data_IF_452587841911
#
_entry.id   IF_452587841911
#
_cell.length_a   1.000
_cell.length_b   1.000
_cell.length_c   1.000
_cell.angle_alpha   90.00
_cell.angle_beta   90.00
_cell.angle_gamma   90.00
#
_symmetry.space_group_name_H-M   'P 1'
#
loop_
_entity.id
_entity.type
_entity.pdbx_description
1 polymer ?
#
# COMPACT_ATOMS: atom_id res chain seq x y z
N UNK A 1 2.16 -7.59 -11.85
CA UNK A 1 1.45 -6.65 -10.93
C UNK A 1 1.69 -7.60 -9.73
N UNK A 2 2.90 -7.75 -9.12
CA UNK A 2 3.12 -8.48 -7.90
C UNK A 2 2.25 -7.80 -6.39
N UNK A 3 1.09 -8.45 -6.36
CA UNK A 3 -0.11 -8.21 -5.43
C UNK A 3 0.03 -9.47 -5.14
N UNK A 4 -1.41 -9.37 -3.49
CA UNK A 4 -1.04 -10.54 -3.09
C UNK A 4 -2.44 -11.76 -3.80
N UNK A 5 -2.20 -12.87 -3.02
CA UNK A 5 -3.69 -14.06 -3.10
C UNK A 5 -4.85 -12.96 -3.57
N UNK A 6 -5.57 -13.25 -2.53
CA UNK A 6 -6.49 -12.44 -2.38
C UNK A 6 -7.28 -10.95 -3.05
N UNK A 7 -5.71 -10.10 -3.52
CA UNK A 7 -6.10 -9.23 -4.62
C UNK A 7 -5.94 -10.25 -6.09
N UNK A 8 -5.28 -11.02 -6.01
CA UNK A 8 -5.08 -11.70 -7.23
C UNK A 8 -6.81 -12.51 -7.55
N UNK A 9 -7.32 -12.67 -6.87
CA UNK A 9 -8.29 -13.87 -6.25
C UNK A 9 -9.62 -12.47 -6.69
N UNK A 10 -9.63 -11.95 -6.59
CA UNK A 10 -10.49 -10.23 -6.90
C UNK A 10 -10.34 -10.20 -8.22
N UNK A 11 -9.28 -10.29 -9.21
CA UNK A 11 -8.75 -9.83 -10.29
C UNK A 11 -9.42 -10.92 -11.36
N UNK A 12 -8.77 -12.06 -10.62
CA UNK A 12 -9.61 -13.46 -11.72
C UNK A 12 -10.92 -13.46 -11.26
N UNK A 13 -11.46 -13.24 -10.39
CA UNK A 13 -12.60 -12.90 -10.50
C UNK A 13 -13.60 -12.26 -11.37
N UNK A 14 -12.86 -11.00 -11.99
CA UNK A 14 -13.48 -9.40 -12.24
C UNK A 14 -14.51 -10.22 -13.47
N UNK A 15 -13.77 -10.81 -14.48
CA UNK A 15 -14.77 -11.21 -15.40
C UNK A 15 -15.70 -11.95 -15.51
N UNK A 16 -15.97 -12.97 -14.19
CA UNK A 16 -17.51 -13.29 -13.93
C UNK A 16 -18.34 -11.80 -13.34
N UNK A 17 -17.39 -10.98 -12.63
CA UNK A 17 -18.15 -10.00 -12.13
C UNK A 17 -18.87 -9.07 -13.39
N UNK A 18 -18.07 -8.47 -14.38
CA UNK A 18 -18.27 -8.17 -15.75
C UNK A 18 -19.52 -8.57 -16.40
N UNK A 19 -19.98 -10.22 -16.46
CA UNK A 19 -21.22 -10.86 -16.54
C UNK A 19 -22.46 -10.63 -15.55
N UNK A 20 -22.24 -11.03 -14.70
CA UNK A 20 -23.31 -10.44 -13.54
C UNK A 20 -23.31 -9.32 -13.01
N UNK A 21 -22.87 -8.66 -12.72
CA UNK A 21 -22.69 -6.97 -12.97
C UNK A 21 -23.52 -6.04 -13.80
N UNK A 22 -24.57 -5.61 -13.69
CA UNK A 22 -25.42 -4.80 -15.10
C UNK A 22 -24.52 -2.93 -14.71
N UNK A 23 -23.90 -2.68 -13.71
CA UNK A 23 -23.09 -1.27 -13.10
C UNK A 23 -21.58 -1.69 -13.25
N UNK A 24 -21.49 -0.30 -13.53
CA UNK A 24 -19.70 -0.07 -13.06
C UNK A 24 -19.79 0.24 -11.64
N UNK A 25 -18.46 -0.27 -10.79
CA UNK A 25 -18.28 -0.07 -9.47
C UNK A 25 -18.62 1.25 -9.07
N UNK A 26 -17.79 2.61 -10.45
CA UNK A 26 -17.78 3.72 -9.64
C UNK A 26 -19.66 4.24 -9.57
N UNK A 27 -20.47 3.40 -10.20
CA UNK A 27 -22.27 4.08 -9.96
C UNK A 27 -22.77 2.90 -8.54
N UNK A 28 -21.61 2.13 -8.18
CA UNK A 28 -22.49 1.40 -7.11
C UNK A 28 -21.89 2.22 -5.23
N UNK A 29 -21.20 3.19 -5.46
CA UNK A 29 -20.79 3.57 -4.28
C UNK A 29 -20.07 2.79 -3.48
N UNK A 30 -20.58 2.58 -1.71
CA UNK A 30 -19.88 1.96 -1.00
C UNK A 30 -20.55 0.06 -0.60
N UNK A 31 -21.24 0.08 -1.91
CA UNK A 31 -22.12 -1.16 -2.08
C UNK A 31 -20.76 -2.53 -1.96
N UNK A 32 -21.46 -3.45 -1.07
CA UNK A 32 -20.47 -4.30 -1.10
C UNK A 32 -19.93 -5.33 -2.12
N UNK A 33 -19.47 -5.45 -2.79
CA UNK A 33 -18.69 -6.51 -3.71
C UNK A 33 -17.96 -8.22 -3.27
N UNK A 34 -18.48 -8.80 -3.71
CA UNK A 34 -18.39 -9.90 -2.69
C UNK A 34 -17.41 -11.37 -4.02
N UNK A 35 -16.21 -11.27 -3.46
CA UNK A 35 -15.55 -12.08 -4.50
C UNK A 35 -15.41 -13.64 -2.91
N UNK A 36 -15.20 -15.27 -3.49
CA UNK A 36 -15.03 -16.18 -2.46
C UNK A 36 -13.70 -15.82 -2.08
N UNK A 37 -13.14 -16.08 -0.47
CA UNK A 37 -12.24 -15.96 0.17
C UNK A 37 -11.62 -14.95 0.14
N UNK A 38 -12.53 -13.81 -0.08
CA UNK A 38 -12.08 -12.23 0.68
C UNK A 38 -13.03 -11.90 1.36
N UNK A 39 -13.01 -10.79 2.18
CA UNK A 39 -13.97 -9.91 2.58
C UNK A 39 -14.59 -9.17 1.82
N UNK A 40 -15.70 -8.91 1.68
CA UNK A 40 -16.51 -7.51 1.25
C UNK A 40 -15.76 -6.28 1.05
N UNK A 41 -15.75 -5.98 -0.54
CA UNK A 41 -14.81 -5.10 -0.89
C UNK A 41 -15.67 -3.86 -0.96
N UNK A 42 -15.80 -2.75 -0.46
CA UNK A 42 -16.84 -2.06 -1.09
C UNK A 42 -16.26 -1.27 -2.44
N UNK A 43 -17.43 -1.02 -3.53
CA UNK A 43 -17.09 -1.24 -4.92
C UNK A 43 -16.04 0.09 -5.12
N UNK A 44 -16.81 1.29 -4.58
CA UNK A 44 -15.68 2.15 -4.27
C UNK A 44 -13.67 2.30 -4.25
N UNK A 45 -13.59 1.53 -3.00
CA UNK A 45 -12.15 0.52 -3.10
C UNK A 45 -11.74 0.11 -4.32
N UNK A 46 -12.32 -0.60 -5.21
CA UNK A 46 -12.06 -1.12 -6.49
C UNK A 46 -11.03 0.24 -7.01
N UNK A 47 -9.78 -0.77 -7.80
CA UNK A 47 -8.80 0.40 -8.94
C UNK A 47 -9.55 0.71 -9.50
N UNK A 48 -8.77 2.01 -10.01
CA UNK A 48 -9.15 3.14 -10.98
C UNK A 48 -9.60 2.31 -12.62
N UNK A 49 -8.23 1.28 -12.63
CA UNK A 49 -8.11 0.58 -14.01
C UNK A 49 -9.33 -0.59 -13.79
N UNK A 50 -10.28 -0.34 -13.01
CA UNK A 50 -11.32 -1.25 -12.91
C UNK A 50 -12.66 -0.98 -12.73
N UNK A 51 -12.75 0.51 -12.19
CA UNK A 51 -13.90 1.04 -11.82
C UNK A 51 -15.25 1.36 -12.86
N UNK A 52 -14.48 1.43 -13.95
CA UNK A 52 -15.49 1.84 -15.06
C UNK A 52 -15.46 1.03 -16.20
N UNK A 53 -16.35 0.31 -16.28
CA UNK A 53 -16.24 -0.78 -16.91
C UNK A 53 -16.55 -0.63 -18.79
N UNK A 54 -16.68 1.19 -19.03
CA UNK A 54 -17.06 1.44 -20.33
C UNK A 54 -15.38 1.95 -20.73
N UNK A 55 -14.75 1.84 -19.85
CA UNK A 55 -13.30 2.20 -19.99
C UNK A 55 -12.33 1.43 -21.04
N UNK A 56 -11.46 1.66 -21.90
CA UNK A 56 -10.58 1.09 -22.64
C UNK A 56 -9.75 -0.14 -21.62
N UNK A 57 -9.63 0.84 -20.76
CA UNK A 57 -8.07 0.48 -19.53
C UNK A 57 -8.94 -1.12 -18.87
N UNK A 58 -10.07 -0.85 -18.82
CA UNK A 58 -11.52 -1.73 -17.85
C UNK A 58 -11.31 -3.11 -18.96
N UNK A 59 -11.36 -2.83 -19.96
CA UNK A 59 -11.73 -3.83 -21.11
C UNK A 59 -10.09 -4.60 -21.68
N UNK A 60 -9.48 -4.30 -21.23
CA UNK A 60 -7.78 -4.41 -21.36
C UNK A 60 -7.65 -5.30 -20.19
N UNK A 61 -8.05 -4.81 -19.08
CA UNK A 61 -8.15 -5.66 -17.89
C UNK A 61 -8.86 -6.66 -17.71
N UNK A 62 -10.14 -7.07 -17.53
CA UNK A 62 -10.52 -7.85 -18.36
C UNK A 62 -10.04 -9.18 -18.83
N UNK A 63 -9.63 -8.89 -20.11
CA UNK A 63 -8.95 -9.32 -20.76
C UNK A 63 -7.58 -10.24 -20.42
N UNK A 64 -7.15 -9.16 -19.81
CA UNK A 64 -5.60 -9.77 -19.33
C UNK A 64 -5.62 -11.06 -18.44
N UNK A 65 -6.82 -10.97 -17.63
CA UNK A 65 -7.43 -12.01 -16.62
C UNK A 65 -7.85 -13.04 -16.83
N UNK A 66 -8.16 -12.65 -18.03
CA UNK A 66 -9.24 -13.88 -18.80
C UNK A 66 -7.35 -14.87 -19.48
N UNK A 67 -6.65 -13.83 -19.99
CA UNK A 67 -5.62 -14.74 -20.27
C UNK A 67 -4.51 -15.00 -19.60
N UNK A 68 -4.36 -14.40 -17.75
CA UNK A 68 -3.69 -14.86 -17.01
C UNK A 68 -4.12 -16.63 -16.60
N UNK A 69 -5.46 -17.18 -17.02
CA UNK A 69 -5.04 -18.59 -16.78
C UNK A 69 -5.00 -19.52 -18.19
N UNK A 70 -4.39 -18.59 -19.07
CA UNK A 70 -3.35 -19.59 -20.11
C UNK A 70 -2.13 -19.93 -19.72
N UNK A 71 -1.96 -19.19 -18.34
CA UNK A 71 0.28 -19.35 -17.99
C UNK A 71 0.27 -21.12 -17.31
N UNK A 72 1.34 -21.22 -17.86
CA UNK A 72 2.11 -22.52 -17.32
C UNK A 72 1.94 -22.84 -15.48
N UNK A 73 1.76 -21.44 -15.24
CA UNK A 73 1.81 -21.27 -13.65
C UNK A 73 1.57 -19.76 -13.50
N UNK A 74 0.97 -19.19 -12.25
CA UNK A 74 0.93 -18.24 -11.68
C UNK A 74 1.73 -18.01 -9.95
N UNK A 75 2.93 -17.32 -10.09
CA UNK A 75 3.51 -17.04 -8.55
C UNK A 75 3.58 -16.01 -8.46
N UNK A 76 3.02 -16.03 -6.52
CA UNK A 76 2.46 -14.73 -5.82
C UNK A 76 3.28 -14.72 -4.68
N UNK A 77 3.68 -13.38 -4.49
CA UNK A 77 4.33 -13.48 -3.67
C UNK A 77 3.98 -13.23 -2.29
N UNK A 78 3.23 -14.28 -1.86
CA UNK A 78 2.56 -14.78 0.02
C UNK A 78 3.06 -15.89 0.26
N UNK A 79 2.32 -16.45 1.63
CA UNK A 79 2.76 -17.47 1.86
C UNK A 79 0.99 -18.06 2.72
N UNK A 80 0.70 -19.66 2.43
CA UNK A 80 -0.38 -20.03 2.72
C UNK A 80 -1.28 -19.16 3.87
N UNK A 81 -0.42 -18.93 4.94
CA UNK A 81 -0.90 -18.81 6.55
C UNK A 81 -1.16 -17.23 6.36
N UNK A 82 -0.93 -16.30 5.72
CA UNK A 82 -1.38 -15.01 5.42
C UNK A 82 -2.53 -14.61 4.87
N UNK A 83 -2.67 -15.80 3.46
CA UNK A 83 -3.78 -15.94 3.12
C UNK A 83 -5.21 -16.37 2.77
N UNK A 84 -5.00 -17.10 4.17
CA UNK A 84 -5.49 -18.76 3.87
C UNK A 84 -6.74 -19.07 2.86
N UNK A 85 -7.97 -18.02 2.78
CA UNK A 85 -9.38 -18.34 2.37
C UNK A 85 -8.96 -18.25 1.30
N UNK A 86 -8.15 -16.92 0.40
CA UNK A 86 -8.00 -16.71 -1.24
C UNK A 86 -7.30 -17.93 -1.72
N UNK A 87 -6.35 -18.51 -0.72
CA UNK A 87 -5.37 -20.21 -0.49
C UNK A 87 -6.51 -20.99 -1.25
N UNK A 88 -7.30 -21.22 -0.87
CA UNK A 88 -8.27 -22.38 -0.54
C UNK A 88 -9.23 -22.51 -1.71
N UNK A 89 -9.24 -20.49 -2.35
CA UNK A 89 -10.22 -20.62 -3.86
C UNK A 89 -9.45 -20.82 -4.61
N UNK A 90 -8.37 -20.47 -4.84
CA UNK A 90 -7.15 -20.27 -5.57
C UNK A 90 -6.76 -21.76 -6.18
N UNK A 91 -6.56 -22.10 -4.88
CA UNK A 91 -6.54 -23.96 -5.42
C UNK A 91 -7.38 -24.59 -5.69
N UNK A 92 -8.63 -24.36 -5.46
CA UNK A 92 -9.93 -25.46 -5.83
C UNK A 92 -10.13 -25.10 -7.25
N UNK A 93 -10.12 -23.55 -7.57
CA UNK A 93 -10.04 -23.30 -9.34
C UNK A 93 -11.54 -22.56 -9.20
N UNK A 94 -12.43 -22.33 -8.33
CA UNK A 94 -13.68 -21.92 -8.61
C UNK A 94 -13.68 -20.34 -8.90
N UNK A 95 -12.47 -19.77 -8.75
CA UNK A 95 -12.69 -18.20 -9.33
C UNK A 95 -12.49 -17.77 -10.53
N UNK A 96 -12.76 -18.96 -11.85
CA UNK A 96 -12.72 -18.57 -12.91
C UNK A 96 -13.68 -19.88 -13.90
N UNK A 97 -14.53 -19.28 -13.14
CA UNK A 97 -15.72 -20.53 -13.58
C UNK A 97 -15.45 -21.35 -15.15
N UNK A 98 -15.77 -20.18 -16.28
CA UNK A 98 -15.34 -21.04 -17.60
C UNK A 98 -14.40 -21.47 -17.79
N UNK A 99 -13.14 -21.23 -17.01
CA UNK A 99 -11.52 -20.97 -17.46
C UNK A 99 -10.92 -22.79 -16.37
N UNK A 100 -9.55 -23.10 -17.04
CA UNK A 100 -9.01 -23.88 -16.03
C UNK A 100 -7.97 -23.08 -15.03
N UNK A 101 -7.97 -23.25 -13.67
CA UNK A 101 -7.28 -22.23 -12.93
C UNK A 101 -5.68 -23.20 -13.22
N UNK A 102 -4.63 -22.39 -13.66
CA UNK A 102 -3.45 -22.87 -13.54
C UNK A 102 -2.99 -22.98 -12.33
N UNK A 103 -1.48 -23.86 -12.30
CA UNK A 103 -0.92 -23.81 -10.58
C UNK A 103 -0.47 -22.73 -10.41
N UNK A 104 -0.91 -22.21 -8.75
CA UNK A 104 -0.41 -21.22 -7.85
C UNK A 104 0.33 -21.31 -7.37
N UNK A 105 1.78 -20.86 -7.08
CA UNK A 105 2.40 -20.80 -6.51
C UNK A 105 3.05 -19.49 -5.32
N UNK A 106 2.66 -20.31 -4.30
CA UNK A 106 2.69 -19.24 -3.36
C UNK A 106 4.21 -19.14 -2.90
N UNK A 107 5.36 -18.49 -3.01
CA UNK A 107 6.38 -18.22 -2.97
C UNK A 107 7.02 -17.08 -2.61
N UNK A 108 6.63 -16.67 -0.88
CA UNK A 108 6.97 -15.57 0.31
C UNK A 108 7.32 -15.71 1.64
N UNK A 109 7.50 -15.16 1.98
CA UNK A 109 7.44 -13.25 1.71
C UNK A 109 9.06 -13.11 0.97
N UNK A 110 8.85 -12.65 -0.26
CA UNK A 110 10.22 -12.35 -0.81
C UNK A 110 10.32 -10.81 -0.62
N UNK A 111 10.86 -10.33 0.44
CA UNK A 111 11.60 -8.83 0.40
C UNK A 111 12.80 -9.15 0.07
N UNK A 112 13.41 -7.76 -1.04
CA UNK A 112 14.22 -7.20 -0.81
C UNK A 112 15.25 -7.10 0.34
N UNK A 113 16.75 -8.39 0.24
CA UNK A 113 17.54 -8.59 0.90
C UNK A 113 18.50 -7.52 0.85
N UNK A 114 19.09 -7.42 2.07
CA UNK A 114 20.26 -6.49 2.13
C UNK A 114 21.67 -7.10 1.58
N UNK A 115 21.47 -8.47 1.11
CA UNK A 115 22.45 -9.21 0.19
C UNK A 115 22.73 -8.25 -0.99
N UNK A 116 23.97 -7.79 -0.98
CA UNK A 116 24.56 -6.76 -2.25
C UNK A 116 24.83 -5.13 -2.30
N UNK A 117 24.00 -5.10 -1.16
CA UNK A 117 24.73 -3.50 -0.39
C UNK A 117 25.90 -3.51 -0.09
N UNK A 118 27.32 -3.16 -0.94
CA UNK A 118 28.87 -3.44 0.25
C UNK A 118 28.00 -2.52 1.19
N UNK A 119 29.05 -2.99 2.37
CA UNK A 119 29.24 -2.47 3.18
C UNK A 119 30.05 -0.78 3.43
N UNK A 120 30.05 -0.40 2.71
CA UNK A 120 30.19 1.12 2.71
C UNK A 120 29.17 1.97 2.25
N UNK A 121 28.55 2.32 2.71
CA UNK A 121 26.96 3.36 3.09
C UNK A 121 27.34 3.71 4.64
N UNK A 122 27.84 4.51 4.96
CA UNK A 122 27.57 5.17 5.79
C UNK A 122 25.87 4.78 6.78
N UNK A 123 25.93 4.32 7.77
CA UNK A 123 24.82 4.12 8.45
C UNK A 123 23.58 5.41 8.34
N UNK A 124 22.43 5.08 7.75
CA UNK A 124 21.59 6.20 7.56
C UNK A 124 21.36 7.07 8.95
N UNK A 125 21.38 8.75 9.07
CA UNK A 125 21.67 9.44 10.11
C UNK A 125 19.51 9.22 10.99
N UNK A 126 18.63 8.55 10.04
CA UNK A 126 17.74 8.50 10.54
C UNK A 126 17.45 7.07 11.51
N UNK A 127 18.42 6.47 11.55
CA UNK A 127 18.54 5.08 12.68
C UNK A 127 19.30 5.52 13.32
N UNK A 128 20.55 6.68 13.61
CA UNK A 128 20.60 7.01 14.70
C UNK A 128 20.27 7.85 16.05
N UNK A 129 19.37 8.46 14.94
CA UNK A 129 18.24 9.26 15.70
C UNK A 129 17.12 7.91 16.25
N UNK A 130 17.01 7.41 16.04
CA UNK A 130 15.50 5.93 16.52
C UNK A 130 16.39 5.62 17.50
N UNK A 131 17.79 5.31 17.55
CA UNK A 131 18.72 4.85 18.43
C UNK A 131 18.44 5.69 20.03
N UNK A 132 18.28 6.78 19.92
CA UNK A 132 17.88 7.69 20.91
C UNK A 132 16.38 7.76 21.25
N UNK A 133 15.39 6.83 20.61
CA UNK A 133 13.82 7.15 21.61
C UNK A 133 13.43 6.47 22.03
N UNK A 134 12.61 6.11 22.61
CA UNK A 134 12.18 4.90 23.69
C UNK A 134 11.72 3.81 22.78
N UNK A 135 11.59 2.28 23.31
CA UNK A 135 11.38 1.25 22.16
C UNK A 135 9.92 1.67 22.10
N UNK A 136 9.03 1.17 20.78
CA UNK A 136 7.98 1.14 20.57
C UNK A 136 7.19 2.95 20.57
N UNK A 137 7.75 3.73 20.57
CA UNK A 137 7.28 5.52 20.50
C UNK A 137 7.64 5.93 19.39
N UNK A 138 7.91 5.47 17.85
CA UNK A 138 7.87 5.95 16.98
C UNK A 138 6.88 5.51 16.40
N UNK A 139 6.39 6.33 15.96
CA UNK A 139 4.95 6.54 14.17
C UNK A 139 6.54 6.56 12.72
N UNK A 140 6.42 5.61 12.14
CA UNK A 140 6.59 5.80 10.94
C UNK A 140 5.82 5.82 9.77
N UNK A 141 6.21 7.10 8.95
CA UNK A 141 5.10 7.46 8.05
C UNK A 141 6.24 7.17 6.40
N UNK A 142 5.81 6.53 5.68
CA UNK A 142 6.19 6.32 4.17
C UNK A 142 4.99 5.47 3.46
N UNK A 143 4.86 6.17 2.35
CA UNK A 143 3.89 6.34 1.26
C UNK A 143 4.45 6.05 -0.18
N UNK A 144 5.50 5.27 0.04
CA UNK A 144 6.10 4.40 -1.44
C UNK A 144 6.47 5.73 -2.26
N UNK A 145 6.95 5.21 -3.63
CA UNK A 145 7.91 6.11 -4.69
C UNK A 145 7.29 6.16 -5.48
N UNK A 146 5.82 6.34 -5.65
CA UNK A 146 5.22 6.85 -6.93
C UNK A 146 4.50 7.72 -6.23
N UNK A 147 4.12 7.61 -4.50
CA UNK A 147 2.94 8.84 -4.39
C UNK A 147 3.99 10.33 -4.29
N UNK A 148 2.79 11.40 -4.74
CA UNK A 148 2.87 12.63 -4.45
C UNK A 148 1.53 12.92 -3.72
N UNK A 149 1.94 13.61 -2.75
CA UNK A 149 0.69 14.56 -2.05
C UNK A 149 1.04 16.34 -2.65
N UNK A 150 -0.58 16.64 -2.57
CA UNK A 150 -0.12 18.17 -2.89
C UNK A 150 0.61 19.34 -1.59
N UNK A 151 0.82 19.75 -1.94
CA UNK A 151 1.43 20.51 -0.75
C UNK A 151 0.45 21.17 0.03
N UNK A 152 -0.76 21.36 0.25
CA UNK A 152 -1.66 21.46 1.24
C UNK A 152 -2.11 20.07 1.84
N UNK A 153 -2.07 19.41 1.92
CA UNK A 153 -2.11 17.63 2.53
C UNK A 153 -0.93 17.56 2.84
N UNK A 154 0.23 17.51 2.88
CA UNK A 154 1.61 17.88 2.96
C UNK A 154 1.09 18.90 4.39
N UNK A 155 1.35 19.77 4.23
CA UNK A 155 0.96 21.02 5.61
C UNK A 155 -0.31 19.91 6.25
N UNK A 156 -1.24 19.53 5.94
CA UNK A 156 -2.45 18.94 6.78
C UNK A 156 -1.53 17.85 7.65
N UNK A 157 -0.62 16.66 7.10
CA UNK A 157 -0.06 15.77 7.82
C UNK A 157 0.29 16.78 8.54
N UNK A 158 1.78 17.51 8.41
CA UNK A 158 2.69 18.19 9.44
C UNK A 158 1.88 18.66 10.48
N UNK A 159 0.74 19.21 10.46
CA UNK A 159 -0.26 19.85 11.63
C UNK A 159 -0.78 18.83 12.41
N UNK A 160 -1.22 17.87 11.81
CA UNK A 160 -1.56 16.45 12.66
C UNK A 160 -0.66 16.22 13.63
N UNK A 161 0.58 15.65 13.09
CA UNK A 161 1.52 15.24 13.48
C UNK A 161 2.27 16.31 15.12
N UNK A 162 2.20 17.28 14.37
CA UNK A 162 2.95 18.38 15.41
C UNK A 162 1.60 18.27 16.69
N UNK A 163 0.20 18.32 16.39
CA UNK A 163 -0.67 17.94 17.45
C UNK A 163 -1.19 16.85 18.45
N UNK A 164 -0.53 15.54 17.23
CA UNK A 164 -0.78 14.53 18.22
C UNK A 164 0.41 14.39 19.05
N UNK A 165 1.76 14.83 19.07
CA UNK A 165 2.71 14.79 20.15
C UNK A 165 3.24 13.78 20.30
N UNK A 166 2.90 12.40 19.12
CA UNK A 166 3.78 11.37 19.30
C UNK A 166 4.93 12.09 18.45
N UNK A 167 6.08 10.79 18.91
CA UNK A 167 7.23 10.87 17.90
C UNK A 167 7.14 10.25 16.17
N UNK A 168 7.76 10.80 15.88
CA UNK A 168 7.33 10.86 14.11
C UNK A 168 8.66 10.39 13.67
N UNK A 169 8.88 9.55 12.40
CA UNK A 169 10.03 9.69 10.94
C UNK A 169 9.07 9.57 10.13
N UNK A 170 9.05 10.77 9.51
CA UNK A 170 7.78 10.94 8.44
C UNK A 170 9.00 11.29 6.92
N UNK A 171 9.02 10.04 5.97
CA UNK A 171 9.83 10.54 4.26
C UNK A 171 9.12 11.18 3.53
N UNK A 172 9.49 12.42 3.63
CA UNK A 172 8.94 12.90 2.33
C UNK A 172 9.07 13.24 1.08
N UNK A 173 8.63 12.71 -0.04
CA UNK A 173 9.16 12.48 -1.13
C UNK A 173 8.37 13.63 -2.23
N UNK A 174 9.10 14.55 -2.94
CA UNK A 174 8.61 15.41 -4.11
C UNK A 174 8.70 14.80 -5.24
N UNK A 175 7.67 14.70 -6.29
CA UNK A 175 7.05 14.91 -7.29
C UNK A 175 7.28 15.97 -8.00
N UNK A 176 7.76 16.49 -9.20
CA UNK A 176 7.41 18.41 -9.42
C UNK A 176 6.18 17.69 -11.06
N UNK A 177 6.24 16.01 -11.18
CA UNK A 177 5.10 15.86 -11.88
C UNK A 177 4.32 14.55 -11.52
N UNK A 178 2.65 14.97 -10.96
CA UNK A 178 2.12 13.94 -10.50
C UNK A 178 1.79 12.99 -11.73
N UNK A 179 1.83 13.57 -13.06
CA UNK A 179 1.05 12.23 -13.77
C UNK A 179 2.31 11.46 -14.62
N UNK A 180 3.84 12.46 -14.35
CA UNK A 180 4.44 11.32 -15.10
C UNK A 180 5.63 10.70 -13.92
N UNK A 181 5.23 9.19 -14.03
CA UNK A 181 5.65 8.46 -12.85
C UNK A 181 7.50 7.73 -13.36
N UNK A 182 7.59 7.94 -14.73
CA UNK A 182 8.92 8.05 -15.02
C UNK A 182 9.93 9.23 -14.74
N UNK A 183 9.59 10.07 -14.65
CA UNK A 183 10.29 11.32 -14.25
C UNK A 183 11.34 11.38 -13.01
N UNK A 184 12.70 11.67 -12.75
CA UNK A 184 13.30 11.39 -11.30
C UNK A 184 12.22 12.06 -10.16
N UNK A 185 12.33 12.09 -9.17
CA UNK A 185 12.13 12.76 -8.05
C UNK A 185 13.23 13.94 -7.42
N UNK A 186 12.52 15.08 -7.78
CA UNK A 186 12.56 16.49 -7.13
C UNK A 186 13.32 16.20 -5.68
N UNK A 187 14.50 17.03 -5.47
CA UNK A 187 14.86 16.65 -3.75
C UNK A 187 14.06 17.78 -3.61
N UNK A 188 13.09 17.37 -2.37
CA UNK A 188 12.15 18.37 -1.94
C UNK A 188 12.77 19.24 -1.07
N UNK A 189 12.09 20.89 -1.07
CA UNK A 189 12.24 21.77 -0.44
C UNK A 189 11.07 21.47 0.80
N UNK A 190 11.66 21.40 1.87
CA UNK A 190 11.02 21.52 3.36
C UNK A 190 10.63 22.26 3.69
N UNK A 191 11.39 23.50 3.38
CA UNK A 191 11.10 24.90 3.92
C UNK A 191 9.48 25.36 3.39
N UNK A 192 9.64 25.19 2.34
CA UNK A 192 8.70 25.41 1.30
C UNK A 192 7.05 24.56 1.10
N UNK A 193 7.25 23.64 1.80
CA UNK A 193 6.53 22.38 1.65
C UNK A 193 5.73 22.07 3.14
N UNK A 194 6.15 22.91 4.15
CA UNK A 194 5.80 22.46 5.57
C UNK A 194 5.75 23.80 6.21
N UNK A 195 4.65 23.82 7.18
CA UNK A 195 4.46 25.12 7.82
C UNK A 195 5.62 25.74 8.49
N UNK A 196 5.67 26.85 8.44
CA UNK A 196 6.90 28.17 8.81
C UNK A 196 7.20 26.92 10.35
N UNK A 197 8.35 27.23 10.90
CA UNK A 197 8.40 26.99 11.62
C UNK A 197 8.39 25.45 12.58
N UNK A 198 7.79 24.62 11.35
CA UNK A 198 7.44 23.16 12.12
C UNK A 198 8.80 22.44 12.35
N UNK A 199 9.30 22.26 11.63
CA UNK A 199 10.97 21.51 11.65
C UNK A 199 11.53 21.80 13.47
N UNK A 200 11.37 23.15 13.23
CA UNK A 200 12.02 23.68 14.55
C UNK A 200 11.03 23.64 15.89
N UNK A 201 9.75 23.33 15.17
CA UNK A 201 8.83 23.09 17.08
C UNK A 201 8.94 21.66 17.35
N UNK A 202 9.40 21.03 16.17
CA UNK A 202 9.05 19.25 16.57
C UNK A 202 10.21 18.88 16.43
N UNK A 203 11.82 19.53 16.57
CA UNK A 203 12.90 18.75 16.20
C UNK A 203 13.20 17.71 17.35
N UNK A 204 12.39 18.20 18.32
CA UNK A 204 12.78 17.31 19.56
C UNK A 204 11.50 15.87 19.88
N UNK A 205 10.82 16.21 18.84
CA UNK A 205 9.56 15.30 18.90
C UNK A 205 9.88 14.50 17.52
N UNK A 206 9.89 14.37 16.34
CA UNK A 206 9.67 13.88 15.11
C UNK A 206 11.17 14.28 14.26
N UNK A 207 11.31 13.72 13.10
CA UNK A 207 12.52 13.65 12.13
C UNK A 207 11.60 13.36 10.58
N UNK A 208 11.91 14.67 9.97
CA UNK A 208 11.46 14.72 8.29
C UNK A 208 12.80 14.34 7.61
N UNK A 209 12.59 12.90 6.83
CA UNK A 209 13.50 12.84 5.90
C UNK A 209 12.94 13.08 4.64
N UNK A 210 14.15 13.17 3.55
CA UNK A 210 13.89 13.93 2.12
C UNK A 210 13.95 12.81 1.47
N UNK A 211 13.29 12.12 0.29
CA UNK A 211 13.30 11.67 -0.85
C UNK A 211 13.30 9.80 -0.54
N UNK A 212 13.85 9.29 0.41
CA UNK A 212 14.51 7.90 0.20
C UNK A 212 14.92 8.01 2.11
N UNK A 213 14.01 6.50 2.47
CA UNK A 213 14.91 5.95 4.05
C UNK A 213 15.05 4.48 4.30
N UNK A 214 15.55 3.74 4.59
CA UNK A 214 16.03 2.71 4.75
C UNK A 214 15.37 1.77 5.79
N UNK A 215 13.70 1.50 4.78
CA UNK A 215 12.24 1.29 5.14
C UNK A 215 12.22 0.12 6.20
N UNK A 216 13.32 -1.02 5.40
CA UNK A 216 13.51 -2.68 5.90
C UNK A 216 14.18 -2.20 7.46
N UNK A 217 15.06 -1.35 7.23
CA UNK A 217 15.95 -1.31 8.55
C UNK A 217 15.05 -0.36 9.85
N UNK A 218 14.18 0.40 9.16
CA UNK A 218 13.34 1.30 9.93
C UNK A 218 12.00 0.64 10.57
N UNK A 219 11.89 -0.38 10.26
CA UNK A 219 10.42 -1.04 10.76
C UNK A 219 11.09 -2.43 11.09
N UNK A 220 12.43 -2.81 10.96
CA UNK A 220 12.60 -3.72 12.34
C UNK A 220 13.59 -2.67 13.30
N UNK A 221 13.58 -1.25 13.64
CA UNK A 221 14.23 -0.87 14.46
C UNK A 221 13.70 -0.52 16.15
N UNK A 222 13.58 -0.83 17.00
CA UNK A 222 12.83 -1.19 18.11
C UNK A 222 12.16 -0.26 18.75
N UNK A 223 12.27 1.21 18.06
CA UNK A 223 11.90 2.41 18.75
C UNK A 223 10.71 2.24 17.86
N UNK A 224 10.33 1.49 16.55
CA UNK A 224 9.20 2.17 15.90
C UNK A 224 8.07 1.23 16.24
N UNK A 225 6.98 1.86 17.01
CA UNK A 225 5.56 0.84 17.32
C UNK A 225 4.68 1.00 15.92
N UNK A 226 4.96 1.73 15.21
CA UNK A 226 3.43 1.70 13.97
C UNK A 226 4.05 2.04 12.53
N UNK A 227 3.44 2.24 11.94
CA UNK A 227 3.77 2.12 10.36
C UNK A 227 2.50 3.08 9.64
N UNK A 228 2.38 4.16 9.47
CA UNK A 228 0.99 4.73 7.89
C UNK A 228 1.64 4.43 6.93
N UNK A 229 0.82 3.45 6.38
CA UNK A 229 1.56 3.05 5.09
C UNK A 229 0.46 3.15 4.06
N UNK A 230 0.76 3.61 2.49
CA UNK A 230 -0.15 3.64 1.72
C UNK A 230 -0.60 2.13 1.29
N UNK A 231 -0.39 0.93 2.24
CA UNK A 231 -0.58 -0.44 1.96
C UNK A 231 -0.73 -0.93 0.32
N UNK A 232 0.81 -0.06 0.28
CA UNK A 232 1.24 -1.20 -1.06
C UNK A 232 2.15 -2.37 -0.49
N UNK A 233 2.16 -3.78 -1.23
CA UNK A 233 2.28 -4.78 -0.99
C UNK A 233 3.59 -5.13 -0.43
N UNK A 234 4.87 -4.50 -1.57
CA UNK A 234 5.81 -4.97 -0.67
C UNK A 234 6.55 -4.03 1.03
N UNK A 235 5.55 -2.92 0.96
CA UNK A 235 5.36 -2.17 2.67
C UNK A 235 4.77 -2.74 3.29
N UNK A 236 3.53 -3.44 3.05
CA UNK A 236 2.90 -4.27 3.79
C UNK A 236 3.67 -5.79 4.37
N UNK A 237 4.14 -6.07 3.73
CA UNK A 237 4.75 -7.83 3.94
C UNK A 237 6.22 -7.16 4.79
N UNK A 238 6.82 -6.02 4.41
CA UNK A 238 8.05 -5.54 5.11
C UNK A 238 7.54 -5.35 6.73
N UNK A 239 5.96 -5.05 6.83
CA UNK A 239 5.61 -4.26 7.83
C UNK A 239 5.19 -5.78 8.92
N UNK A 240 5.00 -6.86 8.22
CA UNK A 240 4.23 -7.96 8.90
C UNK A 240 5.46 -8.44 9.00
N UNK A 241 6.66 -8.86 8.55
CA UNK A 241 7.68 -9.70 8.79
C UNK A 241 8.15 -8.68 10.02
N UNK A 242 8.09 -7.27 10.51
CA UNK A 242 8.71 -6.71 11.73
C UNK A 242 7.78 -6.59 12.24
N UNK A 243 6.36 -7.25 12.69
CA UNK A 243 5.52 -7.56 13.26
C UNK A 243 5.07 -5.77 13.61
N UNK A 244 4.94 -5.05 13.20
CA UNK A 244 4.78 -3.19 13.18
C UNK A 244 3.29 -3.82 12.52
N UNK A 245 2.30 -2.85 13.51
CA UNK A 245 1.00 -2.76 13.19
C UNK A 245 0.78 -1.60 11.99
N UNK A 246 -0.44 -1.38 11.23
CA UNK A 246 -0.43 -0.25 10.64
C UNK A 246 -1.33 0.42 10.36
N UNK A 247 -1.43 1.61 10.02
CA UNK A 247 -2.27 2.68 10.00
C UNK A 247 -2.02 2.88 8.85
N UNK A 248 -3.40 2.47 7.77
CA UNK A 248 -3.91 2.53 6.08
C UNK A 248 -4.51 3.21 5.82
N UNK A 249 -3.30 3.69 5.13
CA UNK A 249 -4.13 5.26 4.21
C UNK A 249 -3.64 4.81 2.78
N UNK A 250 -4.73 4.26 1.90
CA UNK A 250 -4.20 4.02 0.37
C UNK A 250 -4.36 4.94 -0.11
N UNK A 251 -3.75 4.81 -1.57
CA UNK A 251 -3.91 6.37 -2.07
C UNK A 251 -4.25 5.90 -3.58
N UNK A 252 -3.67 4.22 -4.58
CA UNK A 252 -3.71 4.22 -5.88
C UNK A 252 -3.80 2.67 -5.64
N UNK A 253 -4.20 1.96 -7.11
CA UNK A 253 -3.91 0.70 -7.11
C UNK A 253 -4.70 -0.07 -6.57
N UNK A 254 -3.85 -1.49 -6.55
CA UNK A 254 -4.83 -1.82 -5.21
C UNK A 254 -4.72 -1.76 -3.72
N UNK A 255 -4.12 -0.61 -3.45
CA UNK A 255 -4.12 -0.58 -1.87
C UNK A 255 -4.79 -0.47 -0.83
N UNK A 256 -6.36 -0.28 -1.71
CA UNK A 256 -7.43 0.00 -1.34
C UNK A 256 -8.02 -1.19 -0.46
N UNK A 257 -8.17 -2.35 -1.30
CA UNK A 257 -8.15 -3.86 -1.51
C UNK A 257 -7.19 -4.05 -0.41
N UNK A 258 -5.53 -4.06 -0.62
CA UNK A 258 -5.29 -4.28 0.68
C UNK A 258 -5.30 -3.91 1.83
N UNK A 259 -5.92 -2.95 2.05
CA UNK A 259 -6.60 -1.77 3.34
C UNK A 259 -7.79 -2.74 3.93
N UNK A 260 -8.71 -3.61 2.97
CA UNK A 260 -9.37 -4.17 3.42
C UNK A 260 -8.62 -5.20 4.26
N UNK A 261 -7.88 -5.99 3.50
CA UNK A 261 -7.30 -7.12 4.09
C UNK A 261 -6.84 -7.26 5.37
N UNK A 262 -6.04 -5.82 5.00
CA UNK A 262 -5.08 -5.96 6.76
C UNK A 262 -6.12 -5.62 7.72
N UNK A 263 -7.57 -4.91 7.70
CA UNK A 263 -8.02 -4.25 8.69
C UNK A 263 -9.00 -5.19 9.17
N UNK A 264 -10.03 -6.06 8.17
CA UNK A 264 -10.97 -7.27 7.76
C UNK A 264 -10.66 -8.33 8.28
N UNK A 265 -9.21 -9.35 7.57
CA UNK A 265 -8.77 -10.12 7.68
C UNK A 265 -7.62 -10.61 8.45
N UNK A 266 -6.76 -10.05 8.30
CA UNK A 266 -5.18 -10.25 9.01
C UNK A 266 -5.40 -9.15 10.44
N UNK A 267 -6.41 -8.30 10.74
CA UNK A 267 -6.23 -7.87 11.77
C UNK A 267 -4.90 -7.02 12.38
N UNK A 268 -4.04 -6.48 11.29
CA UNK A 268 -2.74 -5.97 11.53
C UNK A 268 -2.80 -4.26 11.39
N UNK A 269 -3.78 -3.40 11.27
CA UNK A 269 -3.54 -2.31 10.73
C UNK A 269 -5.21 -1.80 11.09
N UNK A 270 -5.13 -0.54 11.03
CA UNK A 270 -6.83 0.04 11.55
C UNK A 270 -6.92 1.32 10.19
N UNK A 271 -7.94 1.83 9.61
CA UNK A 271 -8.21 2.65 8.60
C UNK A 271 -7.80 4.16 8.82
N UNK A 272 -7.06 4.58 8.37
CA UNK A 272 -6.76 6.00 8.88
C UNK A 272 -8.43 7.23 8.62
N UNK A 273 -9.11 7.43 9.49
CA UNK A 273 -10.68 8.38 9.39
C UNK A 273 -10.20 9.38 8.58
N UNK A 274 -11.11 9.34 7.73
CA UNK A 274 -11.24 10.73 6.52
C UNK A 274 -10.18 10.43 5.56
N UNK A 275 -9.37 9.53 5.48
CA UNK A 275 -8.38 10.09 3.96
C UNK A 275 -9.08 9.91 2.97
N UNK A 276 -10.46 9.45 2.27
CA UNK A 276 -10.79 10.05 1.12
C UNK A 276 -11.35 11.30 0.91
N UNK A 277 -11.73 11.98 1.72
CA UNK A 277 -12.63 13.12 2.32
C UNK A 277 -11.80 14.31 1.70
N UNK A 278 -11.00 14.55 1.11
CA UNK A 278 -10.40 15.13 0.24
C UNK A 278 -9.38 14.64 -1.31
N UNK A 279 -9.88 15.80 -2.33
CA UNK A 279 -9.63 15.68 -3.85
C UNK A 279 -7.87 15.26 -3.99
N UNK A 280 -6.75 15.14 -3.09
CA UNK A 280 -5.83 15.50 -3.06
C UNK A 280 -5.03 14.50 -3.55
N UNK A 281 -5.55 13.46 -3.30
CA UNK A 281 -5.24 12.12 -3.61
C UNK A 281 -5.12 11.41 -4.93
N UNK A 282 -4.05 11.42 -6.06
CA UNK A 282 -4.62 11.12 -7.26
C UNK A 282 -5.55 9.54 -6.82
N UNK A 283 -6.52 10.01 -6.91
CA UNK A 283 -7.92 9.48 -7.35
C UNK A 283 -6.75 8.55 -8.98
#
# INVERSE_FOLDING_TARGET
MQSGASVLAVFLHLPTLHYTLEKSFKDMADAPVHVSGVPPIPASDMPLSVIDRESEIYRVRVRNYIQMTEADGIIINTFETLEPRAVVELKDGKLVPDHRMPPVYFMGPLIAGNEGKKESQERHECLAWLDSQPKRSVVFLCFGSLTAFTPEQIKDIAIGLESSRQRFLWVVCSRDDVKNFFKPRSDPNLNSLLPEGFLCRTKDQGMVVKSWAPQIELLNHESVGGFVSHCGRNSTLEAILAGVSMICWPLHAEQRINKVLLVEEMKVGVVMDGYDKEAGVCR
#
